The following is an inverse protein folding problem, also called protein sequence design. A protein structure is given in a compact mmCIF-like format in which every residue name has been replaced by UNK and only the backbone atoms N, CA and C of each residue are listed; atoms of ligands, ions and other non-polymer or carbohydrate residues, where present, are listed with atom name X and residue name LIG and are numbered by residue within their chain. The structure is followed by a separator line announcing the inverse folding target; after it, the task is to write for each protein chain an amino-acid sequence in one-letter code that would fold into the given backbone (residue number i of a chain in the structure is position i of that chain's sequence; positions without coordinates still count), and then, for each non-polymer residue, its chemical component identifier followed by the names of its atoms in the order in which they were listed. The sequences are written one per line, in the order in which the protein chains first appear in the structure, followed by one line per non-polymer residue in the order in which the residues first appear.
data_IF_958199943035
#
_entry.id   IF_958199943035
#
_cell.length_a   1.000
_cell.length_b   1.000
_cell.length_c   1.000
_cell.angle_alpha   90.00
_cell.angle_beta   90.00
_cell.angle_gamma   90.00
#
_symmetry.space_group_name_H-M   'P 1'
#
loop_
_entity.id
_entity.type
_entity.pdbx_description
1 polymer ?
#
# COMPACT_ATOMS: atom_id res chain seq x y z
N UNK A 1 -17.34 -0.44 -22.34
CA UNK A 1 -16.58 -0.43 -20.97
C UNK A 1 -16.20 -1.24 -20.06
N UNK A 2 -15.16 -2.10 -20.42
CA UNK A 2 -14.84 -3.19 -20.13
C UNK A 2 -14.31 -3.23 -18.42
N UNK A 3 -14.93 -4.01 -17.83
CA UNK A 3 -14.10 -3.53 -16.32
C UNK A 3 -13.10 -5.35 -16.60
N UNK A 4 -12.03 -4.93 -16.79
CA UNK A 4 -11.31 -5.66 -16.46
C UNK A 4 -10.93 -6.45 -15.75
N UNK A 5 -11.27 -7.83 -15.38
CA UNK A 5 -11.10 -8.63 -14.31
C UNK A 5 -9.68 -8.47 -13.34
N UNK A 6 -10.36 -7.96 -12.29
CA UNK A 6 -8.91 -8.37 -11.28
C UNK A 6 -8.05 -9.85 -11.00
N UNK A 7 -7.25 -9.46 -11.68
CA UNK A 7 -6.07 -10.80 -11.23
C UNK A 7 -5.53 -10.92 -9.81
N UNK A 8 -5.91 -11.20 -8.36
CA UNK A 8 -5.69 -11.22 -7.47
C UNK A 8 -4.48 -12.43 -7.47
N UNK A 9 -3.07 -11.92 -6.86
CA UNK A 9 -1.89 -12.55 -6.50
C UNK A 9 -2.34 -12.43 -4.96
N UNK A 10 -2.44 -13.81 -4.87
CA UNK A 10 -2.55 -13.86 -2.99
C UNK A 10 -0.39 -13.90 -2.43
N UNK A 11 0.00 -13.06 -2.45
CA UNK A 11 1.15 -12.72 -2.37
C UNK A 11 1.63 -12.32 -0.18
N UNK A 12 1.77 -13.55 0.55
CA UNK A 12 1.87 -13.70 1.41
C UNK A 12 0.92 -13.52 2.54
N UNK A 13 0.53 -14.56 3.41
CA UNK A 13 0.11 -14.26 4.41
C UNK A 13 0.41 -14.05 5.61
N UNK A 14 0.21 -13.21 6.26
CA UNK A 14 -0.49 -12.95 7.63
C UNK A 14 -1.90 -12.53 6.81
N UNK A 15 -2.26 -13.20 8.93
CA UNK A 15 -3.73 -13.21 8.49
C UNK A 15 -5.03 -12.03 8.62
N UNK A 16 -4.28 -11.10 9.29
CA UNK A 16 -4.66 -9.41 9.22
C UNK A 16 -3.96 -8.21 8.13
N UNK A 17 -3.70 -8.51 7.23
CA UNK A 17 -3.15 -7.89 5.88
C UNK A 17 -3.18 -8.82 4.74
N UNK A 18 -3.83 -8.04 3.90
CA UNK A 18 -4.85 -8.79 2.57
C UNK A 18 -4.59 -7.96 1.31
N UNK A 19 -3.87 -8.28 0.45
CA UNK A 19 -3.73 -7.76 -1.16
C UNK A 19 -4.58 -8.17 -1.72
N UNK A 20 -5.40 -6.67 -1.83
CA UNK A 20 -6.92 -6.57 -2.63
C UNK A 20 -6.34 -5.77 -3.32
N UNK A 21 -7.44 -5.69 -4.84
CA UNK A 21 -7.57 -5.02 -5.83
C UNK A 21 -6.51 -4.38 -6.72
N UNK A 22 -6.49 -4.49 -7.69
CA UNK A 22 -6.24 -3.44 -8.94
C UNK A 22 -7.15 -2.76 -9.36
N UNK A 23 -7.40 -1.45 -9.52
CA UNK A 23 -7.66 -0.13 -10.74
C UNK A 23 -6.86 0.44 -11.22
N UNK A 24 -7.16 0.34 -12.37
CA UNK A 24 -6.71 1.31 -13.45
C UNK A 24 -8.09 2.36 -13.57
N UNK A 25 -7.58 3.60 -13.02
CA UNK A 25 -8.39 4.50 -13.45
C UNK A 25 -6.96 5.79 -14.08
N UNK A 26 -7.31 6.18 -14.88
CA UNK A 26 -6.69 7.50 -15.66
C UNK A 26 -5.14 7.32 -15.36
N UNK A 27 -4.52 6.74 -16.23
CA UNK A 27 -2.85 6.32 -16.19
C UNK A 27 -2.33 5.80 -14.78
N UNK A 28 -3.47 5.92 -13.60
CA UNK A 28 -2.47 5.06 -12.75
C UNK A 28 -2.98 3.53 -12.34
N UNK A 29 -2.48 2.88 -11.97
CA UNK A 29 -2.34 1.40 -11.35
C UNK A 29 -2.75 1.84 -10.04
N UNK A 30 -3.14 1.21 -9.58
CA UNK A 30 -3.79 1.39 -7.46
C UNK A 30 -3.58 -0.18 -7.49
N UNK A 31 -2.58 -0.50 -5.92
CA UNK A 31 -2.27 -1.80 -5.10
C UNK A 31 -2.65 -1.09 -3.82
N UNK A 32 -4.12 -1.75 -3.51
CA UNK A 32 -4.62 -1.23 -2.16
C UNK A 32 -3.98 -2.55 -0.79
N UNK A 33 -3.20 -2.26 0.37
CA UNK A 33 -3.06 -3.23 0.93
C UNK A 33 -3.81 -2.98 2.15
N UNK A 34 -5.12 -4.12 2.80
CA UNK A 34 -5.77 -3.57 3.63
C UNK A 34 -5.25 -4.43 5.06
N UNK A 35 -5.68 -3.89 5.88
CA UNK A 35 -4.89 -3.70 7.33
C UNK A 35 -6.14 -4.22 7.87
N UNK A 36 -6.47 -5.50 8.59
CA UNK A 36 -8.23 -5.95 8.34
C UNK A 36 -7.82 -5.85 9.78
N UNK A 37 -8.73 -5.00 10.70
CA UNK A 37 -8.64 -4.89 12.72
C UNK A 37 -7.54 -3.60 12.75
N UNK A 38 -7.42 -3.48 13.74
CA UNK A 38 -6.54 -2.73 15.34
C UNK A 38 -5.42 -2.71 14.66
N UNK A 39 -4.27 -1.79 14.05
CA UNK A 39 -2.73 -2.24 14.22
C UNK A 39 -2.35 -1.72 15.33
N UNK A 40 -1.58 -2.53 15.68
CA UNK A 40 -0.97 -2.08 16.93
C UNK A 40 0.73 -1.29 16.41
N UNK A 41 1.37 -1.14 17.74
CA UNK A 41 2.70 -0.18 17.32
C UNK A 41 3.76 -0.88 17.65
N UNK A 42 3.39 -2.18 18.08
CA UNK A 42 4.55 -3.13 18.14
C UNK A 42 5.29 -3.49 17.15
N UNK A 43 6.65 -3.58 17.46
CA UNK A 43 7.94 -3.79 16.79
C UNK A 43 7.69 -5.21 16.10
N UNK A 44 7.14 -5.62 16.06
CA UNK A 44 6.65 -7.00 15.29
C UNK A 44 5.66 -6.49 14.66
N UNK A 45 4.51 -5.90 14.67
CA UNK A 45 3.54 -5.50 13.47
C UNK A 45 4.17 -4.30 12.59
N UNK A 46 5.12 -3.35 13.21
CA UNK A 46 5.80 -2.49 12.42
C UNK A 46 6.36 -3.14 11.77
N UNK A 47 7.18 -4.11 11.83
CA UNK A 47 7.80 -4.96 10.77
C UNK A 47 7.06 -5.59 9.83
N UNK A 48 6.36 -6.18 10.36
CA UNK A 48 5.36 -6.92 9.19
C UNK A 48 4.64 -6.45 8.28
N UNK A 49 4.10 -5.03 8.70
CA UNK A 49 3.50 -3.98 7.83
C UNK A 49 4.96 -3.65 7.04
N UNK A 50 6.21 -3.33 7.35
CA UNK A 50 7.23 -2.95 6.39
C UNK A 50 7.66 -3.92 5.26
N UNK A 51 7.73 -5.45 5.98
CA UNK A 51 8.50 -6.43 5.19
C UNK A 51 6.98 -6.68 4.06
N UNK A 52 5.93 -6.41 4.32
CA UNK A 52 4.63 -6.20 2.90
C UNK A 52 4.87 -5.54 2.24
N UNK A 53 5.13 -4.13 3.02
CA UNK A 53 5.59 -2.79 1.95
C UNK A 53 6.90 -3.28 1.34
N UNK A 54 7.91 -3.71 1.36
CA UNK A 54 9.00 -3.91 0.43
C UNK A 54 8.06 -5.18 -0.19
N UNK A 55 7.84 -6.16 0.28
CA UNK A 55 7.69 -7.19 -1.42
C UNK A 55 6.07 -6.16 -2.43
N UNK A 56 5.67 -5.53 -1.63
CA UNK A 56 4.89 -4.27 -3.20
C UNK A 56 5.94 -3.89 -3.52
N UNK A 57 6.70 -3.22 -3.49
CA UNK A 57 7.72 -2.79 -4.15
C UNK A 57 8.45 -3.45 -5.33
N UNK A 58 8.38 -4.43 -4.21
CA UNK A 58 9.41 -5.63 -5.27
C UNK A 58 9.01 -5.94 -6.41
N UNK A 59 7.53 -6.33 -6.27
CA UNK A 59 6.07 -6.56 -6.95
C UNK A 59 6.36 -5.94 -7.95
N UNK A 60 6.01 -4.32 -7.61
CA UNK A 60 5.79 -3.07 -8.33
C UNK A 60 6.97 -3.31 -9.63
N UNK A 61 8.35 -3.42 -9.48
CA UNK A 61 9.18 -3.27 -10.14
C UNK A 61 9.90 -4.42 -10.43
N UNK A 62 8.96 -5.56 -10.71
CA UNK A 62 9.31 -6.87 -11.23
C UNK A 62 9.05 -6.53 -12.55
N UNK A 63 9.44 -7.28 -13.69
CA UNK A 63 9.45 -7.33 -14.93
C UNK A 63 7.84 -7.48 -15.84
N UNK A 64 7.56 -8.27 -14.86
CA UNK A 64 5.87 -8.63 -15.22
C UNK A 64 4.83 -7.46 -15.09
N UNK A 65 5.21 -7.17 -13.97
CA UNK A 65 4.65 -5.93 -13.65
C UNK A 65 4.74 -4.72 -14.75
N UNK A 66 6.02 -4.53 -14.81
CA UNK A 66 6.21 -3.33 -15.87
C UNK A 66 5.60 -3.41 -16.94
N UNK A 67 5.35 -4.58 -18.00
CA UNK A 67 5.12 -5.23 -18.84
C UNK A 67 3.92 -5.05 -18.91
N UNK A 68 2.46 -5.65 -17.90
CA UNK A 68 1.48 -5.62 -17.70
C UNK A 68 0.67 -4.14 -17.75
N UNK A 69 1.41 -3.15 -17.11
CA UNK A 69 0.91 -1.68 -16.51
C UNK A 69 2.01 -1.01 -17.01
N UNK A 70 2.82 -1.06 -18.17
CA UNK A 70 3.47 -0.24 -18.86
C UNK A 70 2.55 1.37 -19.38
N UNK A 71 3.46 2.67 -18.92
CA UNK A 71 2.84 3.64 -18.80
C UNK A 71 1.89 4.01 -17.91
N UNK A 72 1.36 3.30 -17.20
CA UNK A 72 0.65 3.65 -16.06
C UNK A 72 1.39 4.08 -14.42
N UNK A 73 1.71 5.15 -13.97
CA UNK A 73 2.15 5.52 -12.44
C UNK A 73 1.56 4.35 -11.51
N UNK A 74 2.67 3.73 -10.58
CA UNK A 74 2.17 3.15 -9.38
C UNK A 74 1.66 4.13 -8.35
N UNK A 75 0.59 3.51 -7.52
CA UNK A 75 0.01 4.26 -6.57
C UNK A 75 0.00 2.74 -5.41
N UNK A 76 0.50 2.54 -4.24
CA UNK A 76 -0.08 2.05 -2.97
C UNK A 76 -0.93 2.83 -2.55
N UNK A 77 -2.11 1.85 -1.85
CA UNK A 77 -3.03 2.72 -0.89
C UNK A 77 -2.57 1.71 0.37
N UNK A 78 -2.65 2.17 1.39
CA UNK A 78 -2.32 1.62 2.62
C UNK A 78 -3.89 1.92 3.16
N UNK A 79 -5.40 0.79 3.06
CA UNK A 79 -6.42 0.39 3.71
C UNK A 79 -6.66 0.25 5.16
N UNK A 80 -6.87 1.32 6.26
CA UNK A 80 -6.90 0.85 7.34
C UNK A 80 -8.62 0.35 7.79
N UNK A 81 -9.00 -0.56 8.31
CA UNK A 81 -10.60 -0.36 8.73
C UNK A 81 -10.59 0.20 9.90
N UNK A 82 -9.54 0.07 10.89
CA UNK A 82 -9.70 0.65 12.16
C UNK A 82 -8.84 1.84 12.31
N UNK A 83 -8.97 3.24 13.21
CA UNK A 83 -7.20 3.91 13.53
C UNK A 83 -5.86 3.36 13.67
N UNK A 84 -5.07 3.15 13.02
CA UNK A 84 -3.99 2.71 13.52
C UNK A 84 -3.41 3.30 14.97
N UNK A 85 -2.41 2.68 15.30
CA UNK A 85 -1.86 3.52 16.62
C UNK A 85 -0.77 4.68 15.86
N UNK A 86 -0.54 5.51 16.91
CA UNK A 86 0.15 6.79 16.25
C UNK A 86 1.67 6.29 15.95
N UNK A 87 2.44 5.50 16.44
CA UNK A 87 3.99 5.10 16.14
C UNK A 87 3.52 4.45 14.60
N UNK A 88 2.45 3.70 14.52
CA UNK A 88 2.33 3.16 12.73
C UNK A 88 2.47 4.40 11.74
N UNK A 89 1.42 5.29 12.08
CA UNK A 89 1.05 6.68 11.50
C UNK A 89 2.74 7.14 11.46
N UNK A 90 3.67 7.58 12.16
CA UNK A 90 4.57 8.09 12.21
C UNK A 90 5.81 7.13 11.58
N UNK A 91 5.67 5.92 11.73
CA UNK A 91 6.15 5.09 10.44
C UNK A 91 6.32 5.18 9.22
N UNK A 92 4.96 5.21 8.61
CA UNK A 92 4.34 5.65 7.16
C UNK A 92 4.47 6.64 7.01
N UNK A 93 4.58 7.43 7.53
CA UNK A 93 4.85 9.25 7.32
C UNK A 93 6.55 9.27 6.68
N UNK A 94 6.98 8.22 7.28
CA UNK A 94 9.10 7.92 6.83
C UNK A 94 9.06 7.23 5.57
N UNK A 95 7.61 6.20 5.65
CA UNK A 95 7.38 5.34 4.00
C UNK A 95 7.32 6.25 3.09
N UNK A 96 6.76 7.68 3.12
CA UNK A 96 6.56 8.00 1.94
C UNK A 96 7.49 8.63 1.38
N UNK A 97 8.97 9.06 1.95
CA UNK A 97 10.29 9.06 0.99
C UNK A 97 10.04 7.59 0.49
N UNK A 98 10.24 7.00 1.03
CA UNK A 98 11.04 5.65 0.73
C UNK A 98 10.44 5.31 -0.80
N UNK A 99 8.88 5.18 -1.11
CA UNK A 99 8.05 5.04 -1.84
C UNK A 99 8.27 5.86 -3.07
N UNK A 100 8.87 7.23 -2.67
CA UNK A 100 9.03 8.27 -3.45
C UNK A 100 9.77 8.47 -4.56
N UNK A 101 11.20 7.58 -3.40
CA UNK A 101 12.36 6.91 -4.32
C UNK A 101 12.40 5.70 -4.99
N UNK A 102 11.08 4.72 -5.57
CA UNK A 102 11.16 4.05 -6.73
C UNK A 102 9.97 4.43 -7.89
N UNK A 103 9.40 5.71 -7.56
CA UNK A 103 8.47 6.50 -8.70
C UNK A 103 7.12 6.29 -7.93
N UNK A 104 7.10 5.81 -6.59
CA UNK A 104 5.35 5.04 -6.66
C UNK A 104 4.96 6.40 -5.45
N UNK A 105 3.75 6.33 -5.34
CA UNK A 105 3.16 7.29 -4.89
C UNK A 105 2.36 6.09 -3.74
N UNK A 106 2.45 7.10 -2.49
CA UNK A 106 1.67 6.51 -1.38
C UNK A 106 0.92 6.98 -0.64
N UNK A 107 -0.38 6.61 -0.54
CA UNK A 107 -2.04 7.09 0.34
C UNK A 107 -2.13 6.17 1.15
N UNK A 108 -3.11 6.80 1.93
CA UNK A 108 -3.25 6.03 3.04
C UNK A 108 -4.98 6.75 2.94
N UNK A 109 -5.57 5.82 3.47
CA UNK A 109 -7.20 5.04 3.27
C UNK A 109 -7.61 4.63 4.82
N UNK A 110 -8.68 5.44 5.47
CA UNK A 110 -9.61 4.77 6.68
C UNK A 110 -11.22 4.76 6.19
N UNK A 111 -11.23 3.48 6.16
CA UNK A 111 -12.48 3.27 6.21
C UNK A 111 -12.67 3.38 4.63
N UNK A 112 -13.24 4.07 4.09
CA UNK A 112 -14.11 4.62 2.82
C UNK A 112 -13.02 6.43 2.56
N UNK A 113 -12.64 6.73 3.07
CA UNK A 113 -11.86 7.93 3.21
C UNK A 113 -10.72 8.16 2.95
N UNK A 114 -9.59 8.95 2.21
CA UNK A 114 -8.71 9.35 2.11
C UNK A 114 -8.14 10.17 3.28
N UNK A 115 -6.87 10.00 3.84
CA UNK A 115 -6.38 11.04 4.56
C UNK A 115 -5.00 10.75 4.57
N UNK A 116 -3.87 12.13 4.50
CA UNK A 116 -3.03 12.42 4.34
C UNK A 116 -2.06 12.49 6.13
N UNK A 117 -1.50 11.68 5.89
CA UNK A 117 -0.17 11.77 7.06
C UNK A 117 0.67 13.23 7.20
N UNK A 118 0.75 14.14 8.02
CA UNK A 118 1.51 15.20 7.81
C UNK A 118 2.67 14.77 8.88
N UNK A 119 3.73 15.28 8.09
CA UNK A 119 4.93 14.83 8.46
C UNK A 119 4.91 15.71 9.61
N UNK A 120 5.08 15.42 11.10
CA UNK A 120 5.08 16.24 11.89
C UNK A 120 6.90 16.45 11.96
N UNK A 121 7.37 17.73 11.88
CA UNK A 121 8.91 18.30 12.10
C UNK A 121 9.07 18.18 13.50
N UNK A 122 9.99 16.97 14.44
CA UNK A 122 9.79 17.52 15.49
C UNK A 122 11.50 17.42 15.62
#
# INVERSE_FOLDING_TARGET
MNQKKSDISQIGEIDNIDLSYVVSEKNKVYLELVCAGYIDGESNMQKALLDKMQGYIGHILSDWFKQEYQGLAPVTVIHFEEEPHQLILQLLSKCIAWFNDYGIELRFKLKDSYFNITQSEE
#
